data_IF_925000266215
#
_entry.id   IF_925000266215
#
_cell.length_a   1.000
_cell.length_b   1.000
_cell.length_c   1.000
_cell.angle_alpha   90.00
_cell.angle_beta   90.00
_cell.angle_gamma   90.00
#
_symmetry.space_group_name_H-M   'P 1'
#
loop_
_entity.id
_entity.type
_entity.pdbx_description
1 polymer ?
#
# COMPACT_ATOMS: atom_id res chain seq x y z
N UNK A 1 24.28 -15.25 12.03
CA UNK A 1 22.09 -15.61 12.14
C UNK A 1 22.00 -14.91 11.87
N UNK A 2 20.58 -14.23 11.42
CA UNK A 2 19.97 -12.80 11.60
C UNK A 2 19.26 -13.04 12.85
N UNK A 3 19.08 -12.00 13.34
CA UNK A 3 18.25 -11.63 14.88
C UNK A 3 17.14 -11.43 14.72
N UNK A 4 16.00 -11.89 14.91
CA UNK A 4 14.60 -11.75 14.80
C UNK A 4 13.66 -11.34 15.81
N UNK A 5 13.03 -10.45 15.58
CA UNK A 5 12.28 -9.23 16.68
C UNK A 5 10.83 -9.85 15.98
N UNK A 6 10.29 -10.78 17.48
CA UNK A 6 9.08 -10.80 18.12
C UNK A 6 8.48 -10.27 18.44
N UNK A 7 7.33 -9.39 18.35
CA UNK A 7 6.51 -8.37 19.09
C UNK A 7 4.97 -8.57 18.67
N UNK A 8 4.43 -8.15 19.76
CA UNK A 8 2.83 -7.87 18.92
C UNK A 8 2.76 -7.36 17.78
N UNK A 9 3.58 -5.92 17.34
CA UNK A 9 3.29 -5.21 16.55
C UNK A 9 3.37 -6.13 15.18
N UNK A 10 4.29 -7.18 15.26
CA UNK A 10 4.17 -7.89 13.94
C UNK A 10 2.98 -8.54 13.61
N UNK A 11 1.94 -8.84 14.35
CA UNK A 11 0.13 -9.23 14.45
C UNK A 11 0.02 -8.14 13.59
N UNK A 12 0.09 -6.85 13.68
CA UNK A 12 -0.23 -5.66 13.22
C UNK A 12 -0.31 -5.59 11.95
N UNK A 13 1.32 -5.85 11.35
CA UNK A 13 1.76 -5.94 10.02
C UNK A 13 1.23 -7.22 9.54
N UNK A 14 1.13 -8.23 9.96
CA UNK A 14 0.91 -9.20 9.19
C UNK A 14 -0.83 -9.50 8.97
N UNK A 15 -1.65 -8.69 9.88
CA UNK A 15 -2.98 -8.19 9.68
C UNK A 15 -3.25 -6.92 8.35
N UNK A 16 -2.52 -6.13 8.17
CA UNK A 16 -2.12 -4.86 7.03
C UNK A 16 -1.58 -5.88 5.95
N UNK A 17 -0.98 -6.53 5.94
CA UNK A 17 -0.78 -7.25 4.84
C UNK A 17 -1.84 -8.18 4.21
N UNK A 18 -2.41 -9.11 5.19
CA UNK A 18 -3.31 -9.99 4.62
C UNK A 18 -4.11 -9.28 4.32
N UNK A 19 -4.68 -7.79 4.68
CA UNK A 19 -5.80 -6.74 4.36
C UNK A 19 -5.66 -6.80 2.76
N UNK A 20 -3.87 -6.12 2.28
CA UNK A 20 -3.30 -5.70 1.22
C UNK A 20 -3.81 -6.64 0.18
N UNK A 21 -3.70 -7.85 0.41
CA UNK A 21 -3.77 -9.14 -0.59
C UNK A 21 -4.86 -9.12 -1.54
N UNK A 22 -6.05 -8.93 -1.21
CA UNK A 22 -7.31 -9.41 -1.76
C UNK A 22 -7.61 -7.66 -2.40
N UNK A 23 -6.78 -6.60 -2.06
CA UNK A 23 -7.07 -5.34 -2.48
C UNK A 23 -6.30 -4.91 -3.94
N UNK A 24 -5.20 -5.27 -3.77
CA UNK A 24 -4.49 -5.46 -4.56
C UNK A 24 -4.67 -6.43 -5.83
N UNK A 25 -4.94 -7.50 -5.88
CA UNK A 25 -5.17 -8.66 -6.89
C UNK A 25 -6.61 -8.46 -7.30
N UNK A 26 -7.49 -7.81 -6.70
CA UNK A 26 -8.89 -7.95 -7.42
C UNK A 26 -9.85 -6.50 -7.18
N UNK A 27 -8.86 -5.33 -6.42
CA UNK A 27 -9.01 -4.14 -6.85
C UNK A 27 -8.23 -2.89 -7.81
N UNK A 28 -7.19 -3.21 -6.94
CA UNK A 28 -6.23 -1.93 -7.56
C UNK A 28 -5.57 -2.25 -8.87
N UNK A 29 -4.97 -3.82 -9.11
CA UNK A 29 -4.50 -4.27 -10.23
C UNK A 29 -5.56 -5.08 -11.26
N UNK A 30 -6.84 -5.26 -10.98
CA UNK A 30 -7.64 -6.29 -11.67
C UNK A 30 -7.86 -5.69 -12.85
N UNK A 31 -7.65 -5.42 -13.52
CA UNK A 31 -7.28 -4.72 -15.30
C UNK A 31 -6.43 -4.96 -15.13
N UNK A 32 -5.32 -4.64 -14.74
CA UNK A 32 -3.71 -5.07 -14.91
C UNK A 32 -3.68 -6.30 -14.97
N UNK A 33 -3.71 -7.28 -14.17
CA UNK A 33 -3.69 -8.71 -13.79
C UNK A 33 -3.98 -9.79 -14.92
N UNK A 34 -5.91 -9.51 -14.90
CA UNK A 34 -6.48 -10.24 -15.76
C UNK A 34 -7.05 -9.60 -16.68
N UNK A 35 -7.83 -10.63 -18.02
CA UNK A 35 -8.04 -9.95 -19.29
C UNK A 35 -9.53 -10.01 -18.63
N UNK A 36 -10.04 -9.16 -19.67
CA UNK A 36 -11.75 -8.60 -19.82
C UNK A 36 -12.68 -9.68 -19.08
N UNK A 37 -12.28 -10.83 -20.03
CA UNK A 37 -13.07 -11.88 -19.91
C UNK A 37 -13.67 -12.71 -18.62
N UNK A 38 -12.56 -12.38 -17.18
CA UNK A 38 -12.34 -12.97 -16.44
C UNK A 38 -13.15 -12.02 -15.33
N UNK A 39 -13.35 -11.19 -15.30
CA UNK A 39 -14.03 -10.36 -14.66
C UNK A 39 -15.49 -9.64 -15.32
N UNK A 40 -15.63 -9.12 -16.22
CA UNK A 40 -16.22 -7.86 -17.11
C UNK A 40 -18.22 -8.58 -17.35
N UNK A 41 -18.03 -9.62 -17.69
CA UNK A 41 -18.91 -10.65 -17.99
C UNK A 41 -19.78 -10.39 -16.67
N UNK A 42 -21.16 -11.20 -16.60
CA UNK A 42 -22.14 -10.92 -15.43
C UNK A 42 -21.79 -12.40 -14.77
N UNK A 43 -21.76 -13.59 -16.00
CA UNK A 43 -20.98 -14.91 -15.19
C UNK A 43 -19.61 -15.27 -14.95
N UNK A 44 -18.51 -14.45 -15.02
CA UNK A 44 -17.19 -14.32 -15.13
C UNK A 44 -17.15 -14.38 -13.33
N UNK A 45 -15.99 -14.68 -13.04
CA UNK A 45 -15.34 -15.76 -12.25
C UNK A 45 -15.00 -14.44 -11.00
N UNK A 46 -14.97 -13.47 -11.19
CA UNK A 46 -14.07 -11.74 -10.84
C UNK A 46 -15.46 -10.75 -10.81
N UNK A 47 -16.53 -11.11 -11.32
CA UNK A 47 -17.63 -10.17 -11.69
C UNK A 47 -17.65 -9.49 -10.60
N UNK A 48 -18.09 -9.68 -9.65
CA UNK A 48 -18.50 -8.95 -7.93
C UNK A 48 -17.70 -7.85 -8.12
N UNK A 49 -15.93 -8.42 -7.72
CA UNK A 49 -14.97 -7.15 -7.47
C UNK A 49 -14.87 -6.19 -8.59
N UNK A 50 -15.19 -6.43 -10.32
CA UNK A 50 -15.40 -5.56 -11.29
C UNK A 50 -17.23 -4.47 -10.73
N UNK A 51 -18.15 -5.43 -10.42
CA UNK A 51 -19.15 -4.30 -10.18
C UNK A 51 -19.35 -3.88 -8.91
N UNK A 52 -18.36 -4.39 -7.79
CA UNK A 52 -18.05 -3.40 -7.06
C UNK A 52 -17.76 -1.83 -7.31
N UNK A 53 -16.38 -2.37 -7.78
CA UNK A 53 -15.79 -0.82 -8.63
C UNK A 53 -16.79 -0.48 -9.29
N UNK A 54 -17.48 -0.74 -10.19
CA UNK A 54 -18.50 0.17 -10.82
C UNK A 54 -19.39 1.06 -9.93
N UNK A 55 -19.97 0.31 -9.06
CA UNK A 55 -21.06 1.26 -7.90
C UNK A 55 -19.98 2.29 -6.86
N UNK A 56 -18.78 1.99 -6.87
CA UNK A 56 -17.97 2.62 -6.43
C UNK A 56 -17.58 4.06 -7.93
N UNK A 57 -17.46 3.97 -8.56
CA UNK A 57 -17.17 4.64 -9.57
C UNK A 57 -18.40 5.70 -9.65
N UNK A 58 -19.99 4.77 -9.81
CA UNK A 58 -20.97 5.00 -9.81
C UNK A 58 -20.98 6.61 -8.86
N UNK A 59 -21.14 6.10 -7.81
CA UNK A 59 -21.53 6.40 -6.60
C UNK A 59 -20.20 7.89 -5.91
N UNK A 60 -18.89 7.68 -6.22
CA UNK A 60 -18.17 9.03 -5.76
C UNK A 60 -17.72 9.49 -7.13
N UNK A 61 -17.56 9.11 -8.46
CA UNK A 61 -16.44 9.82 -9.44
C UNK A 61 -15.84 9.89 -9.43
N UNK A 62 -14.68 9.06 -8.61
CA UNK A 62 -13.52 9.44 -8.41
C UNK A 62 -12.53 8.66 -9.63
N UNK A 63 -11.57 9.72 -10.04
CA UNK A 63 -11.42 9.88 -11.40
C UNK A 63 -9.62 9.60 -11.28
N UNK A 64 -9.25 9.15 -10.07
CA UNK A 64 -8.16 8.17 -9.82
C UNK A 64 -8.72 6.25 -10.13
N UNK A 65 -9.95 6.40 -9.63
CA UNK A 65 -9.95 4.63 -9.85
C UNK A 65 -10.40 4.13 -11.21
N UNK A 66 -10.75 5.72 -12.09
CA UNK A 66 -11.48 5.57 -13.21
C UNK A 66 -10.02 5.84 -14.26
N UNK A 67 -8.90 5.44 -13.57
CA UNK A 67 -8.16 5.65 -14.65
C UNK A 67 -7.90 4.35 -15.90
N UNK A 68 -7.34 4.85 -17.00
CA UNK A 68 -7.17 4.34 -17.63
C UNK A 68 -5.87 4.58 -18.23
N UNK A 69 -5.08 4.13 -19.23
CA UNK A 69 -3.51 4.39 -20.54
C UNK A 69 -4.65 5.17 -21.53
N UNK A 70 -6.06 5.52 -21.85
CA UNK A 70 -6.61 5.97 -22.90
C UNK A 70 -6.81 7.33 -21.98
N UNK A 71 -7.08 7.53 -20.66
CA UNK A 71 -7.95 8.41 -19.95
C UNK A 71 -6.24 9.29 -19.25
N UNK A 72 -5.37 9.21 -19.42
CA UNK A 72 -4.48 9.11 -18.72
C UNK A 72 -3.99 11.17 -19.81
N UNK A 73 -4.13 11.50 -20.61
CA UNK A 73 -4.28 12.45 -21.37
C UNK A 73 -5.05 13.63 -21.03
N UNK A 74 -4.24 14.33 -20.04
CA UNK A 74 -4.99 15.50 -18.84
C UNK A 74 -4.98 15.72 -17.73
N UNK A 75 -5.14 14.09 -16.79
CA UNK A 75 -5.24 14.58 -15.75
C UNK A 75 -4.44 12.91 -15.00
N UNK A 76 -3.89 12.41 -14.06
CA UNK A 76 -3.58 11.04 -13.48
C UNK A 76 -2.30 10.51 -14.29
N UNK A 77 -1.54 11.24 -14.92
CA UNK A 77 -0.66 10.83 -15.61
C UNK A 77 0.34 9.73 -14.59
N UNK A 78 0.22 10.33 -13.23
CA UNK A 78 1.09 9.41 -12.36
C UNK A 78 0.55 8.05 -12.48
N UNK A 79 -0.75 7.61 -12.05
CA UNK A 79 -1.12 6.51 -11.86
C UNK A 79 -0.76 5.03 -12.71
N UNK A 80 -0.17 5.43 -13.90
CA UNK A 80 -0.02 4.49 -14.46
C UNK A 80 1.89 3.81 -14.00
N UNK A 81 2.38 4.65 -13.58
CA UNK A 81 3.83 4.63 -12.45
C UNK A 81 3.10 4.08 -11.45
N UNK A 82 2.06 4.56 -10.79
CA UNK A 82 2.30 3.75 -9.36
C UNK A 82 1.43 2.23 -9.24
N UNK A 83 0.75 1.72 -10.35
CA UNK A 83 0.59 0.34 -10.78
C UNK A 83 1.57 -0.47 -11.03
N UNK A 84 2.46 0.30 -12.17
CA UNK A 84 3.82 -0.77 -12.31
C UNK A 84 4.89 -0.61 -10.94
N UNK A 85 4.77 0.20 -9.99
CA UNK A 85 5.40 -0.12 -8.61
C UNK A 85 4.58 -1.46 -7.99
N UNK A 86 3.57 -1.07 -7.66
CA UNK A 86 2.32 -1.44 -6.95
C UNK A 86 2.54 -3.56 -7.49
N UNK A 87 2.72 -3.57 -8.92
CA UNK A 87 2.65 -4.98 -9.42
C UNK A 87 4.38 -5.22 -8.93
N UNK A 88 5.49 -4.27 -9.15
CA UNK A 88 6.83 -5.11 -9.33
C UNK A 88 7.75 -4.76 -8.11
N UNK A 89 6.65 -3.79 -6.84
CA UNK A 89 7.47 -3.93 -5.55
C UNK A 89 6.35 -4.42 -4.35
N UNK A 90 5.25 -3.28 -4.55
CA UNK A 90 4.60 -3.53 -3.39
C UNK A 90 4.06 -5.50 -3.50
N UNK A 91 3.40 -5.78 -4.31
CA UNK A 91 2.48 -7.16 -4.24
C UNK A 91 3.57 -8.16 -3.72
N UNK A 92 4.61 -7.95 -4.81
CA UNK A 92 5.86 -9.02 -4.38
C UNK A 92 6.78 -8.86 -2.39
N UNK A 93 6.35 -7.66 -2.15
CA UNK A 93 6.67 -7.67 -0.90
C UNK A 93 5.63 -7.90 0.10
N UNK A 94 4.48 -6.99 -0.09
CA UNK A 94 3.36 -7.71 0.59
C UNK A 94 2.76 -9.23 0.68
N UNK A 95 3.59 -9.94 -0.62
CA UNK A 95 3.30 -11.69 -0.33
C UNK A 95 4.50 -12.00 0.29
N UNK A 96 5.52 -11.63 0.46
CA UNK A 96 6.61 -11.91 0.61
C UNK A 96 6.61 -11.47 2.72
N UNK A 97 5.74 -10.66 3.08
CA UNK A 97 5.37 -10.50 4.24
C UNK A 97 4.26 -11.18 5.20
N UNK A 98 3.61 -11.61 4.29
CA UNK A 98 2.60 -12.85 4.66
C UNK A 98 3.27 -13.94 5.09
N UNK A 99 3.99 -14.63 3.83
CA UNK A 99 5.02 -15.78 3.92
C UNK A 99 5.78 -15.67 5.30
N UNK A 100 6.67 -14.40 5.38
CA UNK A 100 7.69 -14.52 6.77
C UNK A 100 6.74 -13.97 7.98
N UNK A 101 5.81 -13.35 8.15
CA UNK A 101 4.97 -13.04 9.43
C UNK A 101 3.74 -14.56 9.64
N UNK A 102 2.81 -14.59 8.63
CA UNK A 102 1.95 -15.50 8.96
C UNK A 102 1.63 -17.20 8.24
N UNK A 103 3.17 -17.60 7.50
CA UNK A 103 3.37 -18.67 7.28
C UNK A 103 4.31 -19.42 8.04
N UNK A 104 5.74 -18.30 8.09
CA UNK A 104 6.71 -19.16 9.06
C UNK A 104 6.90 -18.54 10.25
N UNK A 105 5.86 -18.00 10.64
CA UNK A 105 5.55 -17.10 11.87
C UNK A 105 7.39 -16.80 12.58
N UNK A 106 7.95 -16.05 11.67
CA UNK A 106 9.05 -15.02 12.03
C UNK A 106 8.78 -13.89 12.05
N UNK A 107 9.72 -13.60 13.23
CA UNK A 107 9.23 -12.05 13.81
C UNK A 107 10.21 -11.51 12.43
N UNK A 108 10.64 -10.33 12.48
CA UNK A 108 11.61 -8.97 11.28
C UNK A 108 12.87 -9.33 11.70
N UNK A 109 13.48 -9.36 10.62
CA UNK A 109 14.86 -9.17 10.82
C UNK A 109 15.17 -7.94 10.32
N UNK A 110 16.31 -7.51 10.33
CA UNK A 110 16.84 -5.92 9.87
C UNK A 110 17.24 -5.55 8.64
N UNK A 111 17.00 -6.06 7.48
CA UNK A 111 16.50 -6.78 6.83
C UNK A 111 15.01 -6.77 6.13
N UNK A 112 14.33 -7.15 6.63
CA UNK A 112 12.71 -7.06 6.30
C UNK A 112 12.38 -5.97 7.00
N UNK A 113 12.99 -5.15 8.02
CA UNK A 113 12.35 -4.03 8.65
C UNK A 113 12.74 -3.27 7.38
N UNK A 114 13.87 -2.87 7.13
CA UNK A 114 14.45 -2.09 5.50
C UNK A 114 13.24 -2.25 4.48
N UNK A 115 13.18 -3.59 4.55
CA UNK A 115 12.10 -3.08 3.41
C UNK A 115 10.71 -3.19 3.49
N UNK A 116 10.27 -3.47 4.58
CA UNK A 116 9.05 -2.82 5.24
C UNK A 116 8.99 -1.42 5.35
N UNK A 117 10.21 -1.01 6.08
CA UNK A 117 10.22 0.70 6.23
C UNK A 117 9.97 1.22 4.44
N UNK A 118 10.80 0.37 3.42
CA UNK A 118 10.75 1.44 2.25
C UNK A 118 8.93 1.07 1.51
N UNK A 119 8.34 0.22 1.73
CA UNK A 119 7.30 -0.38 1.57
C UNK A 119 6.44 0.81 2.13
N UNK A 120 6.26 0.78 3.29
CA UNK A 120 5.68 1.55 3.86
C UNK A 120 5.39 3.40 3.98
N UNK A 121 6.68 3.65 3.39
CA UNK A 121 6.89 5.34 3.32
C UNK A 121 6.56 4.95 1.56
N UNK A 122 6.49 4.25 0.61
CA UNK A 122 6.26 4.34 -0.84
C UNK A 122 4.71 4.53 -0.54
N UNK A 123 3.89 3.37 0.17
CA UNK A 123 2.32 3.22 0.09
C UNK A 123 1.64 4.45 0.77
N UNK A 124 2.23 5.33 1.28
CA UNK A 124 2.07 6.79 2.44
C UNK A 124 2.97 7.36 1.14
N UNK A 125 3.54 7.69 0.38
CA UNK A 125 3.86 8.68 -0.49
C UNK A 125 2.94 8.67 -1.58
N UNK A 126 2.56 7.53 -2.13
CA UNK A 126 1.49 7.54 -3.43
C UNK A 126 0.68 7.64 -3.11
N UNK A 127 -0.34 7.59 -2.11
CA UNK A 127 -1.52 7.66 -1.86
C UNK A 127 -1.91 9.44 -1.27
N UNK A 128 -0.60 9.98 -0.16
CA UNK A 128 -0.31 11.24 -0.22
C UNK A 128 -0.34 12.34 -1.90
N UNK A 129 -0.01 11.81 -2.99
CA UNK A 129 -0.17 11.98 -4.10
C UNK A 129 -1.17 12.19 -4.71
N UNK A 130 -2.25 10.70 -4.57
CA UNK A 130 -3.51 11.05 -4.63
C UNK A 130 -4.60 12.08 -3.59
N UNK A 131 -4.48 12.05 -2.37
CA UNK A 131 -4.79 13.26 -1.50
C UNK A 131 -4.67 14.50 -2.08
N UNK A 132 -3.02 14.68 -2.31
CA UNK A 132 -2.84 16.47 -3.06
C UNK A 132 -3.66 16.43 -4.37
N UNK A 133 -3.74 15.17 -5.34
CA UNK A 133 -4.63 15.51 -6.36
C UNK A 133 -6.18 15.73 -6.18
N UNK A 134 -6.69 15.21 -5.38
CA UNK A 134 -8.02 15.89 -5.06
C UNK A 134 -8.22 17.19 -4.79
N UNK A 135 -7.16 18.01 -4.17
CA UNK A 135 -7.77 19.24 -4.06
C UNK A 135 -8.00 20.43 -5.31
N UNK A 136 -7.28 19.65 -6.62
CA UNK A 136 -7.23 20.54 -7.63
C UNK A 136 -8.36 20.12 -8.70
N UNK A 137 -9.31 19.13 -8.36
CA UNK A 137 -10.26 18.73 -9.11
C UNK A 137 -11.05 19.83 -8.86
N UNK A 138 -11.92 19.47 -9.93
CA UNK A 138 -13.06 20.59 -10.49
C UNK A 138 -14.36 20.74 -9.46
N UNK A 139 -14.21 21.55 -8.91
CA UNK A 139 -15.23 21.99 -8.39
C UNK A 139 -16.82 22.33 -8.83
N UNK A 140 -16.92 22.02 -9.91
CA UNK A 140 -18.37 22.50 -11.06
C UNK A 140 -19.08 20.80 -10.96
N UNK A 141 -17.50 20.18 -11.09
CA UNK A 141 -17.84 18.48 -11.04
C UNK A 141 -17.83 17.75 -9.82
N UNK A 142 -16.67 17.94 -8.74
CA UNK A 142 -16.67 17.51 -7.65
C UNK A 142 -17.02 18.63 -6.59
N UNK A 143 -17.84 18.32 -5.52
CA UNK A 143 -18.42 18.88 -4.50
C UNK A 143 -17.05 19.02 -3.20
N UNK A 144 -17.52 20.13 -2.66
CA UNK A 144 -16.33 19.75 -1.03
C UNK A 144 -16.54 18.70 -0.22
N UNK A 145 -17.88 18.65 -0.05
CA UNK A 145 -18.23 16.98 0.61
C UNK A 145 -17.47 15.66 0.17
N UNK A 146 -17.72 15.60 -1.03
CA UNK A 146 -17.34 14.71 -2.16
C UNK A 146 -15.54 13.92 -1.93
N UNK A 147 -14.69 15.54 -2.65
CA UNK A 147 -13.79 15.99 -2.03
C UNK A 147 -12.95 15.38 -1.03
N UNK A 148 -13.66 15.68 0.25
CA UNK A 148 -13.73 15.44 1.55
C UNK A 148 -13.41 13.88 1.71
N UNK A 149 -14.27 13.69 1.61
CA UNK A 149 -15.00 11.94 1.51
C UNK A 149 -13.72 11.25 0.73
N UNK A 150 -13.40 11.61 -0.52
CA UNK A 150 -11.86 10.64 -1.12
C UNK A 150 -10.67 11.33 -0.07
N UNK A 151 -10.31 12.49 0.86
CA UNK A 151 -9.45 12.55 1.47
C UNK A 151 -9.43 11.75 2.29
N UNK A 152 -10.40 11.65 3.05
CA UNK A 152 -10.69 11.42 4.64
C UNK A 152 -10.81 10.05 5.21
N UNK A 153 -11.83 9.54 3.81
CA UNK A 153 -12.60 8.50 4.36
C UNK A 153 -11.63 7.21 3.33
N UNK A 154 -11.67 7.47 2.00
CA UNK A 154 -10.87 6.94 0.88
C UNK A 154 -9.44 6.49 1.32
N UNK A 155 -8.99 7.54 1.32
CA UNK A 155 -7.35 7.67 0.71
C UNK A 155 -6.70 8.04 2.00
N UNK A 156 -7.34 8.59 3.31
CA UNK A 156 -6.59 8.83 4.64
C UNK A 156 -6.32 7.64 5.35
N UNK A 157 -6.89 6.87 5.43
CA UNK A 157 -6.10 5.65 6.15
C UNK A 157 -5.03 4.39 5.60
N UNK A 158 -5.15 5.09 4.23
CA UNK A 158 -4.13 4.21 3.04
C UNK A 158 -3.12 4.91 3.49
N UNK A 159 -2.77 6.45 3.39
CA UNK A 159 -1.78 7.06 3.53
C UNK A 159 -1.26 7.18 5.27
N UNK A 160 -2.14 7.18 6.15
CA UNK A 160 -1.75 7.50 7.89
C UNK A 160 -1.24 5.72 7.99
N UNK A 161 -1.90 4.70 8.08
CA UNK A 161 -1.18 3.43 8.60
C UNK A 161 -0.09 2.84 8.05
N UNK A 162 0.34 2.97 6.95
CA UNK A 162 1.62 3.47 6.34
C UNK A 162 2.53 3.88 6.77
N UNK A 163 2.10 5.48 7.10
CA UNK A 163 3.21 6.20 7.67
C UNK A 163 3.84 6.30 8.95
N UNK A 164 2.83 5.73 10.04
CA UNK A 164 2.72 4.96 10.96
C UNK A 164 3.58 3.40 11.39
N UNK A 165 3.21 2.62 9.98
CA UNK A 165 4.48 1.70 10.09
C UNK A 165 5.72 1.81 9.58
N UNK A 166 5.94 3.01 8.77
CA UNK A 166 7.44 3.64 8.38
C UNK A 166 8.41 3.96 10.00
N UNK A 167 7.52 4.81 10.54
CA UNK A 167 7.86 4.96 11.86
C UNK A 167 8.21 4.09 12.65
N UNK A 168 7.41 2.77 13.05
CA UNK A 168 7.67 1.01 13.78
C UNK A 168 9.24 0.77 13.07
N UNK A 169 9.25 1.01 11.54
CA UNK A 169 10.06 0.20 11.05
C UNK A 169 11.46 1.10 10.94
N UNK A 170 11.50 2.20 10.95
CA UNK A 170 12.61 3.29 11.15
C UNK A 170 13.03 3.00 12.73
N UNK A 171 11.98 3.09 13.74
CA UNK A 171 12.52 2.75 14.96
C UNK A 171 13.46 1.69 15.50
N UNK A 172 12.73 0.60 14.91
CA UNK A 172 13.00 -0.75 15.06
C UNK A 172 14.75 -1.05 15.00
N UNK A 173 15.31 -0.11 13.49
CA UNK A 173 16.51 -0.32 12.60
C UNK A 173 17.30 0.87 13.68
N UNK A 174 16.64 1.94 14.18
CA UNK A 174 17.51 2.69 14.86
C UNK A 174 18.07 1.93 15.96
N UNK A 175 16.76 1.08 16.67
CA UNK A 175 17.25 0.23 17.72
C UNK A 175 18.65 -0.47 17.62
N UNK A 176 18.87 -1.17 16.37
CA UNK A 176 19.56 -1.87 16.19
C UNK A 176 20.78 -1.22 15.54
N UNK A 177 20.83 -0.52 15.37
CA UNK A 177 22.17 0.17 14.62
C UNK A 177 22.80 0.84 16.59
N UNK A 178 21.99 1.52 17.53
CA UNK A 178 22.32 1.82 18.83
C UNK A 178 23.09 0.45 19.22
N UNK A 179 22.93 -0.49 19.73
CA UNK A 179 22.60 -1.91 19.95
C UNK A 179 24.66 -2.23 19.46
N UNK A 180 24.58 -2.40 17.39
CA UNK A 180 25.38 -2.51 17.49
C UNK A 180 26.73 -1.24 17.78
N UNK A 181 26.86 0.24 17.83
CA UNK A 181 27.21 1.10 18.39
C UNK A 181 27.72 0.69 19.74
N UNK A 182 27.31 0.46 20.68
CA UNK A 182 27.49 0.03 21.98
C UNK A 182 28.14 -0.77 21.90
N UNK A 183 28.17 -2.41 21.69
CA UNK A 183 29.01 -3.31 21.05
C UNK A 183 30.54 -2.95 20.64
N UNK A 184 30.45 -2.11 19.28
CA UNK A 184 31.91 -1.38 18.78
C UNK A 184 32.66 -0.50 20.19
N UNK A 185 31.66 0.19 20.85
CA UNK A 185 32.46 0.98 21.82
C UNK A 185 33.15 -0.04 23.18
N UNK A 186 32.45 -0.99 23.46
CA UNK A 186 32.35 -1.72 24.55
C UNK A 186 33.88 -2.54 23.97
N UNK A 187 34.27 -2.73 22.90
CA UNK A 187 35.11 -3.45 22.21
C UNK A 187 36.47 -2.67 22.12
N UNK A 188 36.44 -1.46 21.94
CA UNK A 188 37.30 -0.69 21.78
C UNK A 188 37.83 -0.13 23.24
N UNK A 189 37.36 -0.12 24.38
CA UNK A 189 37.48 -0.03 25.57
C UNK A 189 38.16 -1.33 26.55
N UNK A 190 38.42 -2.76 26.02
CA UNK A 190 39.04 -3.37 26.28
C UNK A 190 40.25 -3.52 25.73
#
# INVERSE_FOLDING_TARGET
MATYNNTWRNKAWMGWFLLQVPLIFFIDLLEYLYPAWVYEPTGAPLHAFYALKQWYIQMYNDPIVQWSPETASGHDSWIGLFLHVEFLFLLPTVLYGVYRLAVQRRGTSGADELLFLVYALEVAFTTLVCIHDTYYLDSAVYSDELKRTLRFQFYGPWCLIPAIGAIDMASRILGRIKAADAVLEGRKSQ
#
